data_IF_359792940895
#
_entry.id   IF_359792940895
#
_cell.length_a   1.000
_cell.length_b   1.000
_cell.length_c   1.000
_cell.angle_alpha   90.00
_cell.angle_beta   90.00
_cell.angle_gamma   90.00
#
_symmetry.space_group_name_H-M   'P 1'
#
loop_
_entity.id
_entity.type
_entity.pdbx_description
1 polymer ?
#
# COMPACT_ATOMS: atom_id res chain seq x y z
N UNK A 1 -7.44 11.23 34.87
CA UNK A 1 -8.05 9.50 34.43
C UNK A 1 -8.38 10.31 32.81
N UNK A 2 -7.53 10.25 31.79
CA UNK A 2 -7.21 9.94 30.50
C UNK A 2 -6.75 9.00 30.13
N UNK A 3 -7.56 7.79 29.92
CA UNK A 3 -7.23 6.65 29.01
C UNK A 3 -6.83 7.02 27.56
N UNK A 4 -5.19 6.87 27.57
CA UNK A 4 -4.48 6.98 26.26
C UNK A 4 -4.78 5.50 26.07
N UNK A 5 -5.49 4.88 25.62
CA UNK A 5 -5.79 3.47 24.75
C UNK A 5 -4.75 3.52 23.83
N UNK A 6 -3.72 2.96 23.83
CA UNK A 6 -2.93 2.26 22.85
C UNK A 6 -3.79 2.10 21.20
N UNK A 7 -3.81 3.04 20.55
CA UNK A 7 -4.53 2.82 18.89
C UNK A 7 -3.46 1.30 18.20
N UNK A 8 -4.21 0.47 18.33
CA UNK A 8 -3.75 -0.69 17.68
C UNK A 8 -3.87 -0.36 16.09
N UNK A 9 -2.74 -0.37 15.66
CA UNK A 9 -2.28 -0.66 14.25
C UNK A 9 -3.08 -0.90 13.54
N UNK A 10 -4.35 0.03 13.36
CA UNK A 10 -5.00 0.12 12.55
C UNK A 10 -4.36 0.37 10.87
N UNK A 11 -5.21 -0.24 9.97
CA UNK A 11 -4.76 -0.36 8.39
C UNK A 11 -4.95 1.09 8.00
N UNK A 12 -5.44 2.33 8.82
CA UNK A 12 -5.62 3.82 8.90
C UNK A 12 -4.27 4.32 9.53
N UNK A 13 -2.87 3.51 10.12
CA UNK A 13 -2.00 4.54 10.47
C UNK A 13 -2.68 4.72 12.15
N UNK A 14 -1.26 5.69 12.67
CA UNK A 14 -1.61 5.97 13.74
C UNK A 14 -2.92 7.63 14.17
N UNK A 15 -3.34 7.41 13.30
CA UNK A 15 -4.48 8.53 13.19
C UNK A 15 -5.55 8.08 12.10
N UNK A 16 -6.87 7.92 12.50
CA UNK A 16 -7.86 8.09 11.62
C UNK A 16 -8.02 9.49 10.73
N UNK A 17 -8.28 9.29 9.38
CA UNK A 17 -8.67 10.45 8.63
C UNK A 17 -9.94 10.85 8.38
N UNK A 18 -9.89 12.25 8.17
CA UNK A 18 -11.12 12.86 8.37
C UNK A 18 -12.14 12.27 8.16
N UNK A 19 -11.92 11.97 6.65
CA UNK A 19 -12.97 11.37 5.99
C UNK A 19 -13.64 10.21 6.28
N UNK A 20 -12.17 9.62 7.00
CA UNK A 20 -13.15 8.13 7.33
C UNK A 20 -14.01 8.57 8.79
N UNK A 21 -13.85 9.48 9.58
CA UNK A 21 -14.47 9.81 10.58
C UNK A 21 -16.21 10.52 10.65
N UNK A 22 -15.92 11.58 9.07
CA UNK A 22 -16.97 11.92 8.45
C UNK A 22 -18.12 10.56 8.31
N UNK A 23 -17.60 9.82 7.85
CA UNK A 23 -18.26 8.71 6.89
C UNK A 23 -18.85 7.89 8.23
N UNK A 24 -18.01 7.94 9.31
CA UNK A 24 -19.01 7.10 10.40
C UNK A 24 -20.15 7.61 10.49
N UNK A 25 -19.98 8.89 10.87
CA UNK A 25 -21.04 9.95 11.86
C UNK A 25 -22.38 10.00 10.48
N UNK A 26 -21.99 9.95 9.05
CA UNK A 26 -23.02 10.07 8.20
C UNK A 26 -23.73 8.82 7.75
N UNK A 27 -23.36 7.78 8.07
CA UNK A 27 -24.10 5.99 7.43
C UNK A 27 -25.72 5.73 8.47
N UNK A 28 -25.72 6.18 9.68
CA UNK A 28 -26.91 6.29 10.29
C UNK A 28 -28.33 6.12 9.71
N UNK A 29 -28.65 6.87 8.74
CA UNK A 29 -29.41 7.30 7.48
C UNK A 29 -29.53 6.13 6.25
N UNK A 30 -28.25 5.92 6.17
CA UNK A 30 -27.97 4.86 4.46
C UNK A 30 -28.67 3.82 4.52
N UNK A 31 -29.78 3.82 3.76
CA UNK A 31 -30.09 2.56 3.23
C UNK A 31 -29.17 1.51 2.33
N UNK A 32 -28.91 0.51 2.85
CA UNK A 32 -28.25 -0.50 2.09
C UNK A 32 -28.37 -0.33 0.48
N UNK A 33 -29.29 -0.35 -0.36
CA UNK A 33 -28.92 -0.19 -1.47
C UNK A 33 -28.77 1.32 -2.16
N UNK A 34 -28.58 2.12 -1.08
CA UNK A 34 -27.70 3.37 -1.73
C UNK A 34 -26.26 3.54 -1.45
N UNK A 35 -26.32 2.51 -0.19
CA UNK A 35 -24.91 2.15 0.09
C UNK A 35 -24.28 1.53 -0.99
N UNK A 36 -24.50 0.22 -1.41
CA UNK A 36 -23.90 -0.44 -2.70
C UNK A 36 -23.69 0.46 -3.59
N UNK A 37 -24.91 1.27 -4.20
CA UNK A 37 -24.58 2.36 -5.46
C UNK A 37 -23.59 3.04 -5.37
N UNK A 38 -23.61 3.79 -4.17
CA UNK A 38 -22.23 4.60 -4.51
C UNK A 38 -21.10 3.97 -4.09
N UNK A 39 -20.55 2.45 -3.78
CA UNK A 39 -19.59 1.84 -3.27
C UNK A 39 -19.38 1.46 -4.71
N UNK A 40 -20.25 0.92 -5.38
CA UNK A 40 -20.15 0.54 -7.04
C UNK A 40 -19.49 1.84 -7.64
N UNK A 41 -20.29 2.95 -7.37
CA UNK A 41 -19.71 4.14 -8.12
C UNK A 41 -18.41 4.71 -7.92
N UNK A 42 -17.87 4.47 -6.49
CA UNK A 42 -16.61 4.70 -6.06
C UNK A 42 -15.47 3.67 -6.47
N UNK A 43 -15.78 2.29 -6.43
CA UNK A 43 -14.87 1.26 -7.13
C UNK A 43 -14.62 1.48 -8.55
N UNK A 44 -15.72 1.99 -9.09
CA UNK A 44 -15.84 2.52 -10.80
C UNK A 44 -14.74 3.82 -11.22
N UNK A 45 -14.51 4.80 -10.15
CA UNK A 45 -13.49 6.09 -9.93
C UNK A 45 -12.52 5.35 -9.38
N UNK A 46 -12.15 4.14 -8.68
CA UNK A 46 -10.69 3.73 -8.11
C UNK A 46 -10.65 2.99 -9.41
N UNK A 47 -10.96 2.59 -10.06
CA UNK A 47 -10.60 1.29 -11.41
C UNK A 47 -10.36 2.46 -12.76
N UNK A 48 -10.70 3.98 -12.68
CA UNK A 48 -10.13 5.04 -13.22
C UNK A 48 -11.32 5.37 -14.32
N UNK A 49 -12.33 4.69 -14.09
CA UNK A 49 -14.19 4.39 -14.79
C UNK A 49 -14.63 6.07 -14.85
N UNK A 50 -15.33 6.30 -15.44
CA UNK A 50 -15.72 8.03 -15.09
C UNK A 50 -17.18 7.52 -14.71
N UNK A 51 -17.53 8.43 -13.58
CA UNK A 51 -18.27 7.87 -12.67
C UNK A 51 -19.52 8.74 -12.61
N UNK A 52 -18.97 9.75 -13.27
CA UNK A 52 -19.97 11.46 -13.26
C UNK A 52 -21.70 11.12 -13.24
N UNK A 53 -21.95 10.40 -14.29
CA UNK A 53 -23.47 10.31 -15.04
C UNK A 53 -23.69 9.24 -13.71
N UNK A 54 -23.09 8.48 -13.08
CA UNK A 54 -23.50 7.43 -12.50
C UNK A 54 -23.63 8.33 -10.71
N UNK A 55 -22.61 9.32 -10.45
CA UNK A 55 -22.86 10.06 -9.17
C UNK A 55 -23.87 10.80 -9.23
N UNK A 56 -24.29 11.46 -10.25
CA UNK A 56 -25.22 12.44 -10.59
C UNK A 56 -26.73 11.09 -10.94
N UNK A 57 -27.17 10.50 -11.30
CA UNK A 57 -27.87 9.43 -10.92
C UNK A 57 -28.10 9.37 -9.35
N UNK A 58 -27.02 9.57 -8.78
CA UNK A 58 -27.26 8.28 -7.44
C UNK A 58 -27.48 10.11 -6.85
N UNK A 59 -27.01 11.22 -6.82
CA UNK A 59 -27.53 12.47 -5.90
C UNK A 59 -28.95 13.05 -6.30
N UNK A 60 -29.41 12.54 -7.47
CA UNK A 60 -30.94 12.87 -8.00
C UNK A 60 -31.85 11.96 -7.61
N UNK A 61 -31.41 10.30 -7.41
CA UNK A 61 -32.09 9.76 -6.24
C UNK A 61 -32.40 9.58 -5.04
N UNK A 62 -31.48 10.28 -4.61
CA UNK A 62 -31.09 10.19 -2.73
C UNK A 62 -31.87 11.48 -2.29
N UNK A 63 -32.19 10.46 -0.97
CA UNK A 63 -32.82 11.48 0.07
C UNK A 63 -32.11 12.04 1.06
N UNK A 64 -30.66 11.84 1.05
CA UNK A 64 -29.36 12.72 1.75
C UNK A 64 -29.24 13.80 1.01
N UNK A 65 -28.84 14.75 1.79
CA UNK A 65 -28.40 15.97 1.36
C UNK A 65 -27.15 15.68 0.48
N UNK A 66 -27.00 16.72 -0.43
CA UNK A 66 -25.61 16.63 -1.19
C UNK A 66 -24.06 16.69 -0.63
N UNK A 67 -24.54 17.38 0.73
CA UNK A 67 -22.89 17.64 1.08
C UNK A 67 -23.01 16.27 2.51
N UNK A 68 -23.55 16.00 2.75
CA UNK A 68 -24.07 14.54 3.37
C UNK A 68 -22.92 13.63 2.32
N UNK A 69 -23.62 13.24 1.75
CA UNK A 69 -23.56 12.69 0.24
C UNK A 69 -22.09 12.43 -0.59
N UNK A 70 -21.30 14.08 -0.17
CA UNK A 70 -20.36 13.94 -0.65
C UNK A 70 -18.71 13.78 0.35
N UNK A 71 -19.82 13.27 2.05
CA UNK A 71 -18.82 13.22 2.87
C UNK A 71 -18.52 11.59 2.77
N UNK A 72 -19.50 10.70 2.68
CA UNK A 72 -19.56 9.66 1.93
C UNK A 72 -18.61 8.81 1.26
N UNK A 73 -19.10 9.70 0.25
CA UNK A 73 -18.16 9.23 -1.39
C UNK A 73 -16.63 9.62 -0.95
N UNK A 74 -16.47 10.64 -0.30
CA UNK A 74 -15.13 10.78 0.20
C UNK A 74 -14.37 10.30 1.37
N UNK A 75 -15.38 9.68 2.17
CA UNK A 75 -14.83 8.71 3.07
C UNK A 75 -14.56 7.20 2.66
N UNK A 76 -15.52 6.61 1.81
CA UNK A 76 -15.60 5.49 1.11
C UNK A 76 -14.36 5.08 -0.12
N UNK A 77 -13.99 6.44 -0.51
CA UNK A 77 -12.76 6.60 -1.61
C UNK A 77 -11.41 6.76 -0.63
N UNK A 78 -11.03 7.36 0.49
CA UNK A 78 -10.18 7.63 1.23
C UNK A 78 -10.22 5.88 1.94
N UNK A 79 -11.03 5.35 2.14
CA UNK A 79 -10.72 4.09 2.78
C UNK A 79 -10.56 2.67 2.74
N UNK A 80 -11.36 2.84 0.66
CA UNK A 80 -10.60 1.75 -0.06
C UNK A 80 -9.53 1.76 -0.57
N UNK A 81 -8.75 3.25 -0.46
CA UNK A 81 -7.85 3.79 -1.25
C UNK A 81 -6.39 3.45 0.08
N UNK A 82 -6.39 3.46 1.24
CA UNK A 82 -5.76 2.73 2.02
C UNK A 82 -5.89 2.16 2.40
N UNK A 83 -7.07 0.85 2.11
CA UNK A 83 -6.92 -0.49 2.71
C UNK A 83 -6.09 -1.07 1.46
N UNK A 84 -6.38 -0.87 -0.07
CA UNK A 84 -5.57 -0.72 -1.15
C UNK A 84 -3.98 -0.92 -1.33
N UNK A 85 -3.90 0.20 -0.57
CA UNK A 85 -2.13 0.29 -0.54
C UNK A 85 -1.33 -0.44 -0.12
N UNK A 86 -2.36 -1.23 1.19
CA UNK A 86 -1.35 -2.38 1.65
C UNK A 86 -1.42 -3.51 1.16
N UNK A 87 -0.47 -4.25 0.95
CA UNK A 87 -0.61 -5.62 0.00
C UNK A 87 -1.59 -6.62 1.15
N UNK A 88 -2.43 -7.60 0.74
CA UNK A 88 -3.44 -8.54 1.22
C UNK A 88 -2.06 -9.60 1.97
N UNK A 89 -0.95 -9.82 1.44
CA UNK A 89 -0.15 -10.78 2.66
C UNK A 89 -0.02 -9.76 4.09
N UNK A 90 -0.15 -8.86 4.20
CA UNK A 90 0.04 -7.74 5.26
C UNK A 90 -1.25 -7.60 5.88
N UNK A 91 -2.43 -7.22 5.27
CA UNK A 91 -3.64 -6.71 5.68
C UNK A 91 -4.71 -8.49 5.91
N UNK A 92 -4.70 -8.15 7.04
CA UNK A 92 -5.65 -9.46 6.96
C UNK A 92 -7.16 -9.45 7.11
N UNK A 93 -7.97 -10.07 6.52
CA UNK A 93 -9.65 -9.83 6.71
C UNK A 93 -10.05 -9.29 7.88
N UNK A 94 -10.11 -10.42 8.70
CA UNK A 94 -10.20 -10.26 10.20
C UNK A 94 -10.20 -9.28 11.14
N UNK A 95 -8.65 -8.65 10.67
CA UNK A 95 -8.16 -7.49 11.50
C UNK A 95 -9.50 -6.08 10.92
N UNK A 96 -9.12 -6.47 9.36
CA UNK A 96 -9.68 -4.78 8.28
C UNK A 96 -11.14 -5.04 9.23
N UNK A 97 -11.79 -6.03 9.32
CA UNK A 97 -13.00 -5.74 9.84
C UNK A 97 -13.31 -5.46 11.06
N UNK A 98 -12.27 -5.72 12.04
CA UNK A 98 -12.16 -5.22 13.57
C UNK A 98 -12.04 -3.81 13.20
N UNK A 99 -11.21 -3.11 12.75
CA UNK A 99 -10.98 -1.53 12.68
C UNK A 99 -12.10 -0.94 12.34
N UNK A 100 -13.33 -1.38 11.11
CA UNK A 100 -14.39 -1.13 10.71
C UNK A 100 -15.40 -1.12 11.72
N UNK A 101 -15.26 -2.11 12.63
CA UNK A 101 -16.44 -2.18 14.02
C UNK A 101 -15.64 -1.34 15.01
N UNK A 102 -14.78 -0.96 15.06
CA UNK A 102 -14.27 -0.18 16.08
C UNK A 102 -14.58 1.54 15.68
N UNK A 103 -14.53 1.64 13.94
CA UNK A 103 -14.88 2.99 13.63
C UNK A 103 -17.08 3.04 13.74
N UNK A 104 -17.10 1.93 14.35
CA UNK A 104 -19.22 2.14 14.56
C UNK A 104 -19.89 1.82 12.95
N UNK A 105 -19.14 1.51 11.68
CA UNK A 105 -19.79 0.72 10.36
C UNK A 105 -20.44 0.14 10.63
N UNK A 106 -22.11 -0.44 10.39
CA UNK A 106 -22.80 -1.47 10.30
C UNK A 106 -22.06 -2.74 9.79
N UNK A 107 -22.27 -3.82 10.21
CA UNK A 107 -21.58 -5.28 10.07
C UNK A 107 -22.04 -5.20 8.64
N UNK A 108 -23.47 -4.67 7.63
CA UNK A 108 -23.62 -5.11 6.59
C UNK A 108 -22.86 -4.31 5.60
N UNK A 109 -22.33 -3.28 5.95
CA UNK A 109 -21.29 -2.55 5.13
C UNK A 109 -20.02 -2.78 5.41
N UNK A 110 -19.78 -3.76 6.41
CA UNK A 110 -18.48 -3.96 6.41
C UNK A 110 -18.26 -5.45 5.27
N UNK A 111 -19.47 -5.97 5.26
CA UNK A 111 -19.48 -7.05 4.27
C UNK A 111 -19.04 -6.69 3.02
N UNK A 112 -19.93 -5.35 3.08
CA UNK A 112 -19.51 -5.21 1.10
C UNK A 112 -18.11 -4.50 1.34
N UNK A 113 -17.59 -3.53 1.85
CA UNK A 113 -16.14 -3.46 2.11
C UNK A 113 -14.97 -4.45 1.64
N UNK A 114 -15.22 -5.36 2.97
CA UNK A 114 -14.38 -6.34 2.70
C UNK A 114 -14.47 -7.41 1.24
N UNK A 115 -15.38 -7.20 1.10
CA UNK A 115 -15.19 -7.95 -0.47
C UNK A 115 -14.92 -7.06 -1.77
N UNK A 116 -14.65 -5.55 -1.49
CA UNK A 116 -14.08 -5.08 -2.46
C UNK A 116 -12.30 -4.79 -2.32
N UNK A 117 -12.10 -5.19 -0.90
CA UNK A 117 -10.81 -4.69 -0.34
C UNK A 117 -9.86 -6.78 -0.50
N UNK A 118 -10.94 -7.59 -0.83
CA UNK A 118 -10.38 -9.04 -0.35
C UNK A 118 -11.02 -9.79 -1.75
N UNK A 119 -11.43 -9.00 -2.66
CA UNK A 119 -12.50 -9.44 -3.99
C UNK A 119 -11.56 -9.76 -5.27
N UNK A 120 -12.63 -9.74 -6.03
CA UNK A 120 -11.58 -9.83 -7.64
C UNK A 120 -11.42 -8.90 -8.35
N UNK A 121 -12.02 -7.40 -7.86
CA UNK A 121 -12.30 -6.42 -7.96
C UNK A 121 -10.69 -5.56 -7.87
N UNK A 122 -9.75 -5.83 -6.66
CA UNK A 122 -8.87 -5.77 -6.04
C UNK A 122 -7.73 -5.34 -7.05
N UNK A 123 -7.16 -6.62 -8.00
CA UNK A 123 -6.29 -6.43 -9.17
C UNK A 123 -6.87 -5.59 -10.21
N UNK A 124 -7.98 -5.12 -10.48
CA UNK A 124 -8.41 -4.05 -11.19
C UNK A 124 -8.16 -2.59 -10.58
N UNK A 125 -8.14 -2.68 -9.56
CA UNK A 125 -7.87 -1.18 -8.96
C UNK A 125 -6.23 -0.75 -8.76
N UNK A 126 -5.70 -2.07 -8.31
CA UNK A 126 -4.03 -2.04 -8.04
C UNK A 126 -3.21 -1.89 -9.29
N UNK A 127 -3.65 -2.26 -10.55
CA UNK A 127 -3.49 -1.91 -11.95
C UNK A 127 -3.46 -0.40 -12.02
N UNK A 128 -4.49 0.23 -11.95
CA UNK A 128 -4.80 1.71 -12.11
C UNK A 128 -3.78 2.54 -11.36
N UNK A 129 -4.07 1.99 -9.74
CA UNK A 129 -3.29 2.55 -9.19
C UNK A 129 -1.50 2.54 -9.05
N UNK A 130 -0.87 1.60 -9.60
CA UNK A 130 0.52 1.33 -9.99
C UNK A 130 0.68 2.30 -11.11
N UNK A 131 -0.13 2.74 -12.47
CA UNK A 131 -0.08 3.27 -13.27
C UNK A 131 -0.17 4.89 -13.07
N UNK A 132 -0.74 5.22 -11.99
CA UNK A 132 -1.14 6.53 -10.99
C UNK A 132 -0.05 7.38 -10.22
N UNK A 133 0.21 6.05 -9.39
CA UNK A 133 1.39 6.43 -8.22
C UNK A 133 2.83 6.70 -8.93
N UNK A 134 3.66 7.87 -8.68
CA UNK A 134 4.75 7.98 -8.88
C UNK A 134 5.56 7.59 -7.93
N UNK A 135 5.99 5.97 -8.32
CA UNK A 135 6.94 5.08 -7.59
C UNK A 135 8.35 5.64 -7.82
N UNK A 136 9.46 5.27 -7.02
CA UNK A 136 10.71 5.34 -7.49
C UNK A 136 10.93 4.00 -8.26
N UNK A 137 11.95 3.85 -8.98
CA UNK A 137 12.38 2.68 -9.87
C UNK A 137 12.52 2.06 -9.31
N UNK A 138 12.47 0.87 -9.28
CA UNK A 138 12.45 -0.47 -8.74
C UNK A 138 13.50 -1.36 -9.59
N UNK A 139 14.06 -2.58 -8.63
CA UNK A 139 14.95 -3.46 -9.71
C UNK A 139 13.96 -4.63 -10.28
N UNK A 140 14.12 -4.58 -11.44
CA UNK A 140 13.68 -6.17 -11.72
C UNK A 140 14.68 -6.90 -12.42
N UNK A 141 15.63 -6.87 -12.70
CA UNK A 141 16.77 -7.73 -12.88
C UNK A 141 18.07 -7.40 -12.50
N UNK A 142 19.03 -8.28 -11.69
CA UNK A 142 19.98 -8.12 -11.30
C UNK A 142 21.62 -9.09 -11.59
N UNK A 143 22.36 -8.95 -11.99
CA UNK A 143 22.88 -9.86 -12.60
C UNK A 143 24.72 -9.71 -12.12
N UNK A 144 25.36 -10.33 -11.48
CA UNK A 144 26.81 -10.32 -11.04
C UNK A 144 27.89 -10.92 -11.62
N UNK A 145 28.76 -10.89 -11.90
CA UNK A 145 30.20 -11.61 -12.19
C UNK A 145 31.05 -11.39 -11.84
N UNK A 146 32.32 -11.90 -11.21
CA UNK A 146 33.63 -11.93 -10.67
C UNK A 146 34.43 -12.08 -12.04
N UNK A 147 35.06 -11.03 -11.61
CA UNK A 147 36.37 -11.02 -13.31
C UNK A 147 37.87 -10.91 -12.28
N UNK A 148 38.70 -11.93 -12.93
CA UNK A 148 39.88 -11.75 -12.17
C UNK A 148 40.90 -11.53 -13.29
N UNK A 149 41.45 -10.53 -13.18
CA UNK A 149 42.39 -10.07 -14.09
C UNK A 149 43.74 -10.66 -13.91
N UNK A 150 44.39 -11.20 -14.95
CA UNK A 150 45.38 -11.93 -14.19
C UNK A 150 46.72 -11.64 -15.34
N UNK A 151 47.23 -10.84 -14.99
CA UNK A 151 48.70 -9.91 -15.40
C UNK A 151 49.84 -10.78 -15.12
N UNK A 152 50.73 -11.30 -16.09
CA UNK A 152 51.84 -11.93 -16.90
C UNK A 152 52.74 -11.66 -16.17
N UNK A 153 53.01 -10.26 -16.26
CA UNK A 153 54.38 -9.15 -16.01
C UNK A 153 54.70 -9.02 -14.97
N UNK A 154 55.88 -8.72 -14.43
CA UNK A 154 56.50 -8.53 -13.00
C UNK A 154 56.12 -7.22 -12.16
N UNK A 155 54.88 -6.55 -13.02
CA UNK A 155 54.57 -5.54 -12.51
C UNK A 155 53.51 -5.77 -11.52
N UNK A 156 53.80 -5.79 -10.43
CA UNK A 156 52.98 -6.16 -9.12
C UNK A 156 51.14 -5.71 -8.87
N UNK A 157 50.62 -5.60 -10.09
CA UNK A 157 49.12 -5.64 -10.02
C UNK A 157 48.47 -7.61 -10.57
N UNK A 158 48.90 -8.52 -9.57
CA UNK A 158 49.14 -9.85 -9.29
C UNK A 158 47.04 -9.50 -8.87
N UNK A 159 46.63 -10.71 -9.38
CA UNK A 159 45.23 -10.99 -8.98
C UNK A 159 44.23 -9.65 -8.45
N UNK A 160 43.76 -8.89 -8.59
CA UNK A 160 42.99 -7.89 -7.89
C UNK A 160 41.52 -8.82 -9.01
N UNK A 161 40.63 -9.27 -7.83
CA UNK A 161 39.32 -9.66 -8.83
C UNK A 161 38.06 -8.10 -8.51
N UNK A 162 37.93 -8.21 -9.15
CA UNK A 162 36.61 -6.78 -9.60
C UNK A 162 34.70 -7.53 -9.58
N UNK A 163 34.05 -6.84 -9.21
CA UNK A 163 32.84 -7.43 -9.09
C UNK A 163 32.03 -6.63 -10.11
N UNK A 164 31.66 -7.14 -11.40
CA UNK A 164 31.17 -6.40 -12.46
C UNK A 164 29.53 -6.24 -12.37
N UNK A 165 28.47 -5.63 -11.51
CA UNK A 165 27.28 -5.93 -12.16
C UNK A 165 26.39 -5.20 -13.10
N UNK A 166 25.55 -5.63 -12.82
CA UNK A 166 24.38 -4.89 -13.76
C UNK A 166 23.13 -5.14 -13.20
N UNK A 167 22.23 -4.27 -13.44
CA UNK A 167 20.89 -3.99 -13.36
C UNK A 167 20.21 -3.50 -14.16
N UNK A 168 18.77 -3.99 -14.48
CA UNK A 168 17.58 -3.42 -14.92
C UNK A 168 16.57 -2.75 -13.75
N UNK A 169 15.93 -1.48 -13.96
CA UNK A 169 14.89 -0.82 -13.49
C UNK A 169 13.98 -1.34 -13.90
N UNK A 170 12.84 -0.83 -13.41
CA UNK A 170 11.20 -0.80 -14.07
C UNK A 170 10.76 0.58 -14.58
N UNK A 171 11.82 1.53 -14.93
CA UNK A 171 11.73 2.94 -15.55
C UNK A 171 12.28 2.43 -17.18
N UNK A 172 13.13 1.08 -17.14
CA UNK A 172 13.43 0.63 -18.07
C UNK A 172 15.26 1.07 -18.83
N UNK A 173 15.46 1.81 -17.46
CA UNK A 173 16.88 1.90 -17.65
C UNK A 173 18.23 0.86 -16.88
N UNK A 174 18.95 0.77 -17.49
CA UNK A 174 20.04 0.01 -17.14
C UNK A 174 21.32 0.69 -16.97
N UNK A 175 21.80 0.08 -15.69
CA UNK A 175 23.21 0.52 -14.71
C UNK A 175 24.09 -0.56 -14.88
N UNK A 176 25.39 -0.56 -15.54
CA UNK A 176 26.52 -1.05 -15.58
C UNK A 176 27.39 -0.42 -14.84
N UNK A 177 28.18 -1.32 -14.08
CA UNK A 177 29.32 -0.94 -13.56
C UNK A 177 30.13 -1.68 -12.69
N UNK A 178 31.47 -1.19 -12.19
CA UNK A 178 32.41 -1.95 -11.55
C UNK A 178 32.52 -1.54 -10.21
N UNK A 179 32.58 -3.03 -9.34
CA UNK A 179 33.02 -2.73 -7.82
C UNK A 179 33.78 -3.23 -7.48
N UNK A 180 34.66 -2.62 -6.93
CA UNK A 180 36.03 -3.56 -6.24
C UNK A 180 35.28 -4.06 -5.04
N UNK A 181 36.47 -5.20 -4.47
CA UNK A 181 36.30 -6.10 -3.32
C UNK A 181 35.63 -5.45 -2.01
N UNK A 182 36.72 -4.01 -1.89
CA UNK A 182 36.00 -3.25 -0.33
C UNK A 182 34.62 -2.83 -0.30
N UNK A 183 34.18 -2.01 -1.75
CA UNK A 183 32.94 -1.65 -1.76
C UNK A 183 32.08 -2.29 -1.98
N UNK A 184 32.30 -3.39 -2.65
CA UNK A 184 31.65 -4.83 -2.02
C UNK A 184 31.27 -5.04 -0.77
N UNK A 185 32.29 -5.18 0.06
CA UNK A 185 31.85 -5.43 1.09
C UNK A 185 31.36 -4.68 2.32
N UNK A 186 31.54 -3.50 1.70
CA UNK A 186 30.08 -2.01 2.33
C UNK A 186 29.41 -2.36 1.67
N UNK A 187 29.18 -2.20 0.54
CA UNK A 187 27.24 -2.69 0.10
C UNK A 187 26.65 -3.62 0.97
N UNK A 188 27.50 -5.22 1.27
CA UNK A 188 27.16 -6.19 1.86
C UNK A 188 26.70 -5.65 3.22
N UNK A 189 27.46 -5.02 4.00
CA UNK A 189 27.28 -4.78 5.11
C UNK A 189 26.42 -3.53 5.35
N UNK A 190 25.71 -2.68 4.37
CA UNK A 190 25.10 -1.10 4.82
C UNK A 190 23.84 -2.34 4.18
N UNK A 191 23.25 -3.30 3.58
CA UNK A 191 22.17 -3.93 2.72
C UNK A 191 22.21 -4.71 4.25
N UNK A 192 23.04 -5.75 4.54
CA UNK A 192 22.90 -6.14 5.85
C UNK A 192 21.90 -5.46 7.31
N UNK A 193 22.55 -4.50 7.28
CA UNK A 193 21.77 -3.03 8.15
C UNK A 193 20.54 -2.31 7.98
N UNK A 194 20.39 -2.66 6.28
CA UNK A 194 19.01 -1.86 6.16
C UNK A 194 18.37 -2.96 6.63
N UNK A 195 18.30 -4.57 6.20
CA UNK A 195 17.46 -5.41 6.45
C UNK A 195 17.43 -5.57 8.01
N UNK A 196 18.09 -5.72 8.80
CA UNK A 196 17.97 -5.65 10.22
C UNK A 196 17.10 -4.66 10.65
N UNK A 197 17.55 -3.41 10.11
CA UNK A 197 16.55 -2.13 10.83
C UNK A 197 15.03 -2.25 10.16
N UNK A 198 14.61 -2.71 9.21
CA UNK A 198 13.66 -3.40 7.90
C UNK A 198 12.89 -4.32 9.55
N UNK A 199 13.52 -5.25 9.90
CA UNK A 199 13.00 -6.89 11.06
C UNK A 199 12.67 -6.34 12.29
N UNK A 200 13.82 -4.98 12.30
CA UNK A 200 13.40 -4.91 13.56
C UNK A 200 12.70 -3.27 13.94
N UNK A 201 12.23 -2.70 12.78
CA UNK A 201 11.20 -2.07 12.97
C UNK A 201 9.71 -3.19 12.97
N UNK A 202 9.79 -4.15 11.58
CA UNK A 202 8.68 -4.99 11.93
C UNK A 202 8.86 -5.98 13.31
N UNK A 203 9.54 -6.15 13.57
CA UNK A 203 9.76 -6.69 15.26
C UNK A 203 9.04 -5.19 16.36
N UNK A 204 9.24 -3.79 16.10
CA UNK A 204 9.50 -3.49 16.88
C UNK A 204 7.80 -2.28 17.30
N UNK A 205 7.17 -3.03 15.55
CA UNK A 205 5.60 -2.96 16.15
C UNK A 205 5.42 -3.42 17.11
N UNK A 206 4.55 -3.31 18.52
CA UNK A 206 3.17 -3.19 18.85
C UNK A 206 2.72 -4.83 18.37
N UNK A 207 3.37 -5.64 18.31
CA UNK A 207 2.58 -7.17 17.17
C UNK A 207 3.46 -8.30 18.67
N UNK A 208 3.52 -7.61 19.83
CA UNK A 208 3.60 -8.99 20.90
C UNK A 208 2.21 -8.49 21.60
N UNK A 209 1.15 -9.74 20.63
CA UNK A 209 0.05 -9.80 21.42
C UNK A 209 0.11 -10.63 22.32
N UNK A 210 0.24 -10.51 23.35
CA UNK A 210 0.43 -11.93 24.78
C UNK A 210 -1.22 -12.38 24.33
N UNK A 211 -1.11 -13.79 24.67
CA UNK A 211 -2.43 -14.54 24.08
C UNK A 211 -2.91 -14.48 25.63
#
# INVERSE_FOLDING_TARGET
>A
MSSIHAQDSSFLGGRVPPEIESLSKNLKDVDQEMFRKTLKAVVSALEGKDCREMMKSIAESSIIPQDRLGHIVAGMHRMLSEAIRIPTSSLKQEAFKEDLRELRIPEEFITDFSSVVFGARRAAIESVAFQKDSHLPTVEDFKWRVDVAISTSSLARALQPSVLMQMKLSDGSFHRFEVPVSKFHDLRYNVALILKEMNDLEKKSILKIQD
#
